data_IF_795099296265
#
_entry.id   IF_795099296265
#
_cell.length_a   1.000
_cell.length_b   1.000
_cell.length_c   1.000
_cell.angle_alpha   90.00
_cell.angle_beta   90.00
_cell.angle_gamma   90.00
#
_symmetry.space_group_name_H-M   'P 1'
#
loop_
_entity.id
_entity.type
_entity.pdbx_description
1 polymer ?
#
# COMPACT_ATOMS: atom_id res chain seq x y z
N UNK A 1 -1.15 -19.45 -5.30
CA UNK A 1 -1.74 -19.78 -3.99
C UNK A 1 -0.24 -21.06 -4.32
N UNK A 2 -0.26 -22.09 -5.39
CA UNK A 2 0.49 -23.14 -5.63
C UNK A 2 1.73 -22.69 -5.54
N UNK A 3 2.17 -21.40 -6.23
CA UNK A 3 3.17 -20.70 -6.06
C UNK A 3 4.24 -20.72 -4.19
N UNK A 4 3.24 -20.70 -3.02
CA UNK A 4 3.69 -20.29 -2.32
C UNK A 4 3.28 -21.47 -1.16
N UNK A 5 3.36 -22.30 -1.47
CA UNK A 5 3.51 -24.01 -0.69
C UNK A 5 2.57 -23.99 -0.38
N UNK A 6 1.17 -23.61 -0.33
CA UNK A 6 -0.38 -23.48 0.48
C UNK A 6 -0.94 -25.52 0.13
N UNK A 7 -1.53 -25.48 1.08
CA UNK A 7 -2.02 -26.88 0.96
C UNK A 7 -2.87 -27.45 -0.32
N UNK A 8 -2.87 -28.16 -1.24
CA UNK A 8 -3.98 -28.13 -2.09
C UNK A 8 -5.94 -28.34 -1.48
N UNK A 9 -5.63 -29.01 -0.76
CA UNK A 9 -6.94 -29.20 0.26
C UNK A 9 -8.09 -27.80 0.31
N UNK A 10 -6.94 -26.69 0.99
CA UNK A 10 -7.28 -25.09 1.18
C UNK A 10 -7.40 -24.27 0.03
N UNK A 11 -6.81 -24.70 -0.89
CA UNK A 11 -6.76 -23.75 -2.47
C UNK A 11 -8.19 -24.25 -3.18
N UNK A 12 -8.38 -25.15 -2.65
CA UNK A 12 -9.71 -26.21 -3.03
C UNK A 12 -11.31 -25.57 -2.37
N UNK A 13 -10.92 -25.62 -1.03
CA UNK A 13 -12.08 -25.07 -0.78
C UNK A 13 -12.17 -23.92 -0.56
N UNK A 14 -11.33 -22.54 -1.11
CA UNK A 14 -11.51 -21.34 -0.89
C UNK A 14 -12.06 -21.35 -2.62
N UNK A 15 -11.49 -21.73 -3.99
CA UNK A 15 -12.18 -22.08 -5.19
C UNK A 15 -13.57 -22.05 -4.75
N UNK A 16 -13.69 -23.26 -4.03
CA UNK A 16 -15.06 -23.72 -3.90
C UNK A 16 -16.03 -22.60 -3.18
N UNK A 17 -16.17 -21.96 -2.81
CA UNK A 17 -16.73 -20.63 -2.14
C UNK A 17 -16.38 -19.72 -3.00
N UNK A 18 -15.56 -19.21 -3.68
CA UNK A 18 -15.72 -18.74 -4.37
C UNK A 18 -16.28 -18.62 -6.43
N UNK A 19 -16.07 -20.05 -6.40
CA UNK A 19 -17.22 -20.06 -7.73
C UNK A 19 -18.37 -19.98 -7.75
N UNK A 20 -18.92 -19.94 -8.75
CA UNK A 20 -20.54 -19.74 -9.25
C UNK A 20 -20.82 -18.79 -8.13
N UNK A 21 -20.36 -17.65 -7.24
CA UNK A 21 -21.18 -16.68 -6.43
C UNK A 21 -21.63 -15.73 -7.29
N UNK A 22 -22.92 -15.73 -6.83
CA UNK A 22 -23.81 -14.55 -7.38
C UNK A 22 -23.80 -13.33 -6.76
N UNK A 23 -23.87 -12.34 -6.46
CA UNK A 23 -24.14 -10.73 -6.01
C UNK A 23 -25.14 -10.20 -6.25
N UNK A 24 -26.07 -9.75 -4.94
CA UNK A 24 -27.29 -8.67 -5.93
C UNK A 24 -26.72 -7.48 -5.07
N UNK A 25 -26.93 -6.15 -4.79
CA UNK A 25 -27.18 -5.14 -4.87
C UNK A 25 -28.51 -4.55 -3.89
N UNK A 26 -29.02 -4.37 -2.80
CA UNK A 26 -30.25 -3.81 -1.97
C UNK A 26 -30.12 -2.01 -2.18
N UNK A 27 -31.07 -1.80 -2.69
CA UNK A 27 -30.99 -0.32 -2.81
C UNK A 27 -32.33 0.28 -1.89
N UNK A 28 -32.19 0.75 -1.05
CA UNK A 28 -33.75 1.17 -0.40
C UNK A 28 -34.43 0.30 -0.48
N UNK A 29 -34.60 -0.94 0.07
CA UNK A 29 -35.06 -2.31 -0.21
C UNK A 29 -35.63 -3.20 -1.21
N UNK A 30 -35.07 -2.61 -2.42
CA UNK A 30 -35.22 -2.85 -3.47
C UNK A 30 -33.98 -3.63 -3.63
N UNK A 31 -33.85 -4.84 -4.62
CA UNK A 31 -33.01 -5.83 -4.79
C UNK A 31 -32.88 -5.48 -6.77
N UNK A 32 -31.55 -5.54 -7.12
CA UNK A 32 -30.93 -5.37 -8.14
C UNK A 32 -30.84 -7.04 -9.11
N UNK A 33 -30.85 -6.81 -10.18
CA UNK A 33 -30.84 -8.24 -10.88
C UNK A 33 -29.40 -8.87 -10.06
N UNK A 34 -28.98 -10.20 -10.38
CA UNK A 34 -27.70 -11.36 -10.16
C UNK A 34 -27.16 -10.81 -11.12
N UNK A 35 -25.64 -10.92 -10.71
CA UNK A 35 -24.59 -10.45 -11.52
C UNK A 35 -22.94 -11.73 -10.46
N UNK A 36 -22.73 -11.79 -11.95
CA UNK A 36 -21.13 -12.85 -11.43
C UNK A 36 -20.17 -11.44 -11.46
N UNK A 37 -19.18 -11.98 -9.66
CA UNK A 37 -18.19 -10.92 -9.77
C UNK A 37 -16.57 -11.23 -10.25
N UNK A 38 -16.59 -10.69 -11.52
CA UNK A 38 -15.29 -11.28 -12.29
C UNK A 38 -14.22 -10.66 -11.85
N UNK A 39 -14.29 -10.02 -10.86
CA UNK A 39 -12.81 -9.09 -11.01
C UNK A 39 -13.00 -8.76 -9.28
N UNK A 40 -12.53 -8.81 -8.20
CA UNK A 40 -12.61 -8.28 -6.98
C UNK A 40 -13.13 -9.21 -5.67
N UNK A 41 -12.76 -8.78 -4.86
CA UNK A 41 -12.99 -9.82 -3.60
C UNK A 41 -14.22 -9.00 -2.91
N UNK A 42 -14.88 -9.99 -1.98
CA UNK A 42 -16.63 -9.61 -1.88
C UNK A 42 -16.00 -8.90 -0.59
N UNK A 43 -16.73 -7.24 -0.08
CA UNK A 43 -16.23 -6.54 0.38
C UNK A 43 -16.95 -7.27 1.92
N UNK A 44 -16.81 -7.15 3.50
CA UNK A 44 -17.22 -7.42 4.28
C UNK A 44 -17.54 -9.73 4.41
N UNK A 45 -16.44 -10.26 3.54
CA UNK A 45 -16.05 -11.00 4.08
C UNK A 45 -14.85 -11.34 4.70
N UNK A 46 -15.08 -11.92 5.36
CA UNK A 46 -13.97 -12.59 6.37
C UNK A 46 -12.87 -13.39 5.65
N UNK A 47 -12.99 -13.85 4.60
CA UNK A 47 -11.68 -14.20 3.53
C UNK A 47 -11.34 -13.42 2.86
N UNK A 48 -11.86 -12.33 1.87
CA UNK A 48 -11.50 -11.52 1.27
C UNK A 48 -10.18 -10.76 1.97
N UNK A 49 -10.49 -10.58 3.22
CA UNK A 49 -8.99 -9.45 3.73
C UNK A 49 -7.91 -10.52 3.48
N UNK A 50 -8.02 -11.93 3.94
CA UNK A 50 -7.23 -12.59 4.10
C UNK A 50 -6.44 -13.24 2.64
N UNK A 51 -6.79 -13.48 1.63
CA UNK A 51 -6.79 -13.08 0.25
C UNK A 51 -5.89 -12.63 0.03
N UNK A 52 -6.67 -11.19 -0.65
CA UNK A 52 -6.34 -10.01 -0.40
C UNK A 52 -4.84 -9.66 0.05
N UNK A 53 -4.64 -10.03 1.30
CA UNK A 53 -3.07 -9.75 1.95
C UNK A 53 -1.87 -10.65 1.64
N UNK A 54 -2.76 -12.04 0.96
CA UNK A 54 -1.72 -13.04 0.16
C UNK A 54 -1.36 -12.90 -0.95
N UNK A 55 -2.22 -12.19 -1.98
CA UNK A 55 -1.85 -11.92 -3.20
C UNK A 55 -0.94 -10.63 -3.08
N UNK A 56 -1.36 -9.29 -2.33
CA UNK A 56 -0.16 -8.55 -2.14
C UNK A 56 1.47 -8.63 -1.52
N UNK A 57 1.64 -9.81 -0.45
CA UNK A 57 2.33 -10.69 -0.09
C UNK A 57 3.24 -11.22 -1.55
N UNK A 58 2.63 -11.65 -2.26
CA UNK A 58 2.98 -12.46 -3.60
C UNK A 58 3.59 -11.28 -4.66
N UNK A 59 2.56 -10.04 -4.10
CA UNK A 59 3.22 -9.11 -5.43
C UNK A 59 4.57 -8.60 -4.96
N UNK A 60 4.79 -7.85 -3.49
CA UNK A 60 6.17 -7.54 -2.62
C UNK A 60 7.24 -8.32 -3.16
N UNK A 61 7.04 -10.15 -2.92
CA UNK A 61 8.04 -10.87 -3.03
C UNK A 61 8.90 -11.02 -4.59
N UNK A 62 7.69 -11.08 -5.41
CA UNK A 62 8.27 -10.68 -6.51
C UNK A 62 8.56 -9.87 -7.38
N UNK A 63 8.45 -8.23 -6.77
CA UNK A 63 8.73 -7.17 -7.17
C UNK A 63 10.78 -7.15 -6.21
N UNK A 64 11.32 -8.33 -5.61
CA UNK A 64 12.55 -8.04 -4.94
C UNK A 64 12.20 -7.88 -3.87
N UNK A 65 11.07 -7.66 -2.97
CA UNK A 65 11.38 -7.10 -1.75
C UNK A 65 11.80 -8.46 -1.04
N UNK A 66 13.18 -8.50 -0.11
CA UNK A 66 13.55 -9.48 0.68
C UNK A 66 12.90 -8.87 2.53
N UNK A 67 11.68 -9.74 2.78
CA UNK A 67 11.32 -9.77 3.89
C UNK A 67 12.09 -9.89 5.49
N UNK A 68 13.53 -10.26 4.91
CA UNK A 68 14.52 -10.45 5.90
C UNK A 68 15.72 -8.99 6.00
N UNK A 69 15.26 -8.48 5.88
CA UNK A 69 16.11 -7.40 6.32
C UNK A 69 16.14 -6.42 6.85
N UNK A 70 16.64 -5.62 8.08
CA UNK A 70 16.40 -4.33 8.37
C UNK A 70 16.56 -3.04 7.75
N UNK A 71 16.35 -1.95 8.09
CA UNK A 71 16.55 -0.90 7.98
C UNK A 71 18.02 -0.65 8.24
N UNK A 72 18.80 -0.84 8.68
CA UNK A 72 20.40 -0.94 9.27
C UNK A 72 20.85 -1.64 7.86
N UNK A 73 20.07 -2.55 7.57
CA UNK A 73 20.83 -3.94 6.83
C UNK A 73 20.28 -3.48 4.85
N UNK A 74 19.19 -2.78 4.27
CA UNK A 74 19.25 -2.56 3.69
C UNK A 74 18.23 -1.63 3.18
N UNK A 75 18.58 -0.93 1.77
CA UNK A 75 17.92 0.38 1.72
C UNK A 75 16.40 0.38 0.75
N UNK A 76 15.78 -0.70 1.28
CA UNK A 76 14.19 -0.83 0.56
C UNK A 76 13.61 -1.48 1.42
N UNK A 77 12.20 -1.21 2.50
CA UNK A 77 11.59 -1.80 3.01
C UNK A 77 10.24 -1.55 2.85
N UNK A 78 9.05 -2.21 2.68
CA UNK A 78 7.68 -1.73 2.77
C UNK A 78 6.72 -1.81 4.03
N UNK A 79 6.06 -0.68 4.48
CA UNK A 79 4.93 -1.13 5.53
C UNK A 79 3.51 -0.93 4.76
N UNK A 80 3.22 -2.09 4.95
CA UNK A 80 1.91 -2.59 4.17
C UNK A 80 0.74 -2.67 5.64
N UNK A 81 -0.02 -1.75 5.34
CA UNK A 81 -1.63 -2.22 5.87
C UNK A 81 -2.79 -1.99 5.62
N UNK A 82 -3.26 -3.07 5.11
CA UNK A 82 -4.33 -3.55 4.52
C UNK A 82 -3.60 -2.82 2.84
N UNK A 83 -4.31 -2.12 1.93
CA UNK A 83 -4.81 -1.33 0.99
C UNK A 83 -3.64 0.03 1.14
N UNK A 84 -2.93 0.26 2.03
CA UNK A 84 -2.25 1.24 2.36
C UNK A 84 -0.85 0.43 1.84
N UNK A 85 -0.07 0.80 1.38
CA UNK A 85 1.39 0.66 1.02
C UNK A 85 2.06 1.97 1.16
N UNK A 86 3.13 1.95 2.25
CA UNK A 86 2.85 3.52 2.45
C UNK A 86 4.88 2.70 3.30
N UNK A 87 5.74 3.85 2.81
CA UNK A 87 7.04 3.27 2.54
C UNK A 87 8.08 2.60 1.63
N UNK A 88 8.78 3.46 0.86
CA UNK A 88 9.50 2.67 0.69
C UNK A 88 11.35 3.46 0.68
N UNK A 89 11.30 3.51 2.27
CA UNK A 89 12.67 3.84 2.53
C UNK A 89 13.74 3.23 2.17
N UNK A 90 14.70 3.88 1.21
CA UNK A 90 15.57 3.82 0.46
C UNK A 90 16.63 4.89 0.72
N UNK A 91 17.68 5.08 0.81
CA UNK A 91 19.02 5.89 1.02
C UNK A 91 18.95 6.60 0.01
N UNK A 92 18.74 6.51 -1.23
CA UNK A 92 18.61 7.10 -2.67
C UNK A 92 17.24 7.07 -3.56
N UNK A 93 17.54 8.36 -3.82
CA UNK A 93 16.11 8.28 -5.29
C UNK A 93 16.20 7.54 -6.00
N UNK A 94 17.01 7.09 -6.65
CA UNK A 94 17.08 5.98 -7.73
C UNK A 94 16.56 4.72 -7.50
N UNK A 95 16.86 4.31 -6.29
CA UNK A 95 16.70 3.04 -5.55
C UNK A 95 15.18 3.55 -5.12
N UNK A 96 14.30 4.38 -4.73
CA UNK A 96 13.05 4.45 -4.72
C UNK A 96 12.49 3.99 -6.08
N UNK A 97 12.66 4.83 -6.62
CA UNK A 97 12.26 4.78 -8.32
C UNK A 97 12.06 3.31 -8.95
N UNK A 98 13.28 2.40 -8.54
CA UNK A 98 13.77 1.07 -9.53
C UNK A 98 12.79 0.39 -8.59
N UNK A 99 12.61 0.67 -7.29
CA UNK A 99 11.27 -0.50 -6.39
C UNK A 99 9.91 -0.12 -6.97
N UNK A 100 9.74 1.38 -7.42
CA UNK A 100 8.31 1.93 -7.68
C UNK A 100 7.73 0.72 -8.56
N UNK A 101 8.92 1.16 -9.78
CA UNK A 101 8.66 0.88 -11.29
C UNK A 101 8.60 -0.77 -10.84
N UNK A 102 9.16 -1.93 -9.90
CA UNK A 102 8.72 -2.98 -9.86
C UNK A 102 7.64 -3.41 -9.56
N UNK A 103 7.50 -2.64 -8.57
CA UNK A 103 6.11 -3.05 -7.45
C UNK A 103 4.67 -3.01 -8.61
N UNK A 104 4.88 -1.49 -9.34
CA UNK A 104 3.77 -1.45 -10.07
C UNK A 104 3.78 -2.24 -11.47
N UNK A 105 4.83 -2.63 -11.70
CA UNK A 105 4.70 -3.74 -12.81
C UNK A 105 4.01 -5.33 -12.15
N UNK A 106 4.63 -5.53 -11.17
CA UNK A 106 3.86 -6.89 -10.31
C UNK A 106 2.49 -6.42 -9.73
N UNK A 107 1.81 -5.34 -9.20
CA UNK A 107 0.74 -5.17 -8.80
C UNK A 107 -0.03 -4.77 -10.13
N UNK A 108 0.25 -4.70 -11.66
CA UNK A 108 -0.95 -4.80 -12.35
C UNK A 108 -0.95 -5.93 -12.82
N UNK A 109 0.02 -7.11 -12.82
CA UNK A 109 -0.15 -8.53 -12.93
C UNK A 109 -1.05 -8.56 -12.29
N UNK A 110 -1.77 -8.64 -10.77
CA UNK A 110 -2.75 -9.41 -10.31
C UNK A 110 -4.25 -8.06 -10.37
N UNK A 111 -3.63 -6.90 -11.01
CA UNK A 111 -5.02 -6.10 -11.11
C UNK A 111 -5.33 -4.99 -10.12
N UNK A 112 -4.06 -4.16 -9.56
CA UNK A 112 -3.93 -3.59 -8.72
C UNK A 112 -3.33 -2.31 -9.34
N UNK A 113 -3.75 -1.03 -8.93
CA UNK A 113 -3.39 0.00 -9.64
C UNK A 113 -2.91 0.79 -8.58
N UNK A 114 -1.74 1.56 -8.05
CA UNK A 114 -1.44 2.60 -7.44
C UNK A 114 -2.09 3.93 -7.67
N UNK A 115 -2.78 4.54 -6.79
CA UNK A 115 -3.83 5.86 -6.74
C UNK A 115 -2.40 7.18 -6.93
N UNK A 116 -1.71 7.71 -7.53
CA UNK A 116 -0.61 8.39 -7.43
C UNK A 116 -1.29 10.06 -7.03
N UNK A 117 -2.27 10.21 -6.51
CA UNK A 117 -2.89 11.21 -6.29
C UNK A 117 -2.97 11.22 -4.74
N UNK A 118 -3.42 9.97 -4.30
CA UNK A 118 -3.01 10.25 -2.74
C UNK A 118 -1.44 9.62 -2.40
N UNK A 119 -0.26 8.92 -3.17
CA UNK A 119 1.00 8.79 -2.73
C UNK A 119 1.54 9.77 -2.42
N UNK A 120 2.46 10.26 -1.36
CA UNK A 120 3.50 11.10 -1.62
C UNK A 120 4.98 10.92 -1.47
N UNK A 121 5.74 11.99 -1.50
CA UNK A 121 7.00 11.78 -1.56
C UNK A 121 7.69 12.62 -0.33
N UNK A 122 8.57 12.02 0.67
CA UNK A 122 9.38 12.29 1.48
C UNK A 122 10.34 12.46 1.43
N UNK A 123 11.46 13.06 1.75
CA UNK A 123 12.97 13.44 1.80
C UNK A 123 12.88 13.34 2.89
N UNK A 124 13.58 12.37 4.28
CA UNK A 124 13.67 12.26 5.26
C UNK A 124 15.28 12.87 5.96
N UNK A 125 15.84 13.84 6.56
CA UNK A 125 17.49 13.87 6.65
C UNK A 125 17.75 14.11 5.65
N UNK A 126 17.63 14.90 4.88
CA UNK A 126 18.39 15.63 3.75
C UNK A 126 18.37 16.92 3.67
N UNK A 127 19.71 17.27 2.98
CA UNK A 127 20.19 19.11 3.18
C UNK A 127 19.13 19.60 2.52
N UNK A 128 19.22 20.81 2.66
CA UNK A 128 18.19 21.68 2.04
C UNK A 128 18.33 21.99 0.87
N UNK A 129 19.59 21.78 0.19
CA UNK A 129 19.79 21.73 -1.48
C UNK A 129 19.21 20.63 -2.02
N UNK A 130 19.55 19.37 -1.12
CA UNK A 130 18.89 18.31 -1.86
C UNK A 130 16.74 19.02 -2.06
N UNK A 131 16.32 19.17 -1.25
CA UNK A 131 15.33 19.21 -1.10
C UNK A 131 14.31 20.54 -2.19
N UNK A 132 15.78 21.78 -2.33
CA UNK A 132 15.13 22.60 -3.61
C UNK A 132 15.52 22.10 -4.90
N UNK A 133 16.45 21.09 -4.89
CA UNK A 133 16.64 20.37 -6.77
C UNK A 133 15.54 19.15 -6.48
N UNK A 134 15.12 19.15 -5.32
CA UNK A 134 13.50 17.79 -5.63
C UNK A 134 12.60 18.78 -6.23
N UNK A 135 12.23 20.46 -6.20
CA UNK A 135 10.99 20.84 -6.19
C UNK A 135 9.78 20.50 -5.53
N UNK A 136 8.92 20.62 -5.47
CA UNK A 136 7.62 20.52 -5.67
C UNK A 136 7.06 19.48 -5.24
N UNK A 137 7.57 18.78 -6.52
CA UNK A 137 6.77 17.68 -7.30
C UNK A 137 7.89 16.63 -8.08
N UNK A 138 7.43 14.90 -7.82
CA UNK A 138 8.40 14.33 -8.09
C UNK A 138 7.70 13.24 -9.42
N UNK A 139 8.35 12.70 -10.45
CA UNK A 139 8.02 12.23 -11.29
C UNK A 139 8.71 10.96 -11.45
N UNK A 140 7.78 9.47 -11.39
CA UNK A 140 8.56 8.12 -11.34
C UNK A 140 7.72 7.50 -11.96
N UNK A 141 8.33 6.70 -13.62
CA UNK A 141 7.55 6.19 -14.25
C UNK A 141 5.86 6.20 -14.73
N UNK A 142 6.20 7.83 -15.10
CA UNK A 142 4.94 8.17 -15.45
C UNK A 142 4.23 9.05 -14.70
N UNK A 143 4.64 8.62 -13.23
CA UNK A 143 3.52 9.28 -12.21
C UNK A 143 4.18 10.30 -11.36
N UNK A 144 3.80 11.60 -11.20
CA UNK A 144 3.22 12.64 -10.39
C UNK A 144 3.59 12.17 -9.18
N UNK A 145 4.26 12.63 -8.19
CA UNK A 145 4.25 12.54 -6.37
C UNK A 145 4.54 14.00 -5.92
N UNK A 146 3.56 14.59 -5.10
CA UNK A 146 3.97 15.90 -4.34
C UNK A 146 4.96 15.41 -3.38
N UNK A 147 5.98 16.17 -3.35
CA UNK A 147 7.10 16.58 -2.25
C UNK A 147 6.19 17.40 -0.62
N UNK A 148 6.44 16.48 0.25
CA UNK A 148 5.55 17.11 1.22
C UNK A 148 7.01 16.89 2.64
N UNK A 149 6.55 17.72 3.19
CA UNK A 149 7.49 17.88 5.04
C UNK A 149 7.25 17.01 6.00
N UNK A 150 5.97 16.92 5.98
CA UNK A 150 5.11 15.67 6.68
C UNK A 150 3.76 15.43 6.24
N UNK A 151 3.33 14.50 6.64
CA UNK A 151 2.03 13.84 6.45
C UNK A 151 1.38 12.70 7.48
N UNK A 152 0.42 12.46 7.63
CA UNK A 152 -0.91 11.51 8.66
C UNK A 152 -0.64 9.94 7.63
N UNK A 153 0.26 9.28 8.96
CA UNK A 153 0.35 7.83 8.39
C UNK A 153 -0.53 7.08 9.59
N UNK A 154 -1.85 6.41 9.52
CA UNK A 154 -2.30 5.63 10.66
C UNK A 154 -2.74 6.38 11.71
N UNK A 155 -2.83 7.61 12.00
CA UNK A 155 -3.14 8.82 12.96
C UNK A 155 -1.63 9.64 13.52
N UNK A 156 -0.96 8.61 13.08
CA UNK A 156 0.88 9.60 13.20
C UNK A 156 1.09 10.41 12.54
N UNK A 157 1.49 11.64 12.84
CA UNK A 157 2.56 12.70 12.17
C UNK A 157 3.56 12.40 11.95
N UNK A 158 4.39 11.91 10.74
CA UNK A 158 5.73 11.68 9.79
C UNK A 158 6.04 13.08 9.69
N UNK A 159 7.47 13.49 9.96
CA UNK A 159 7.71 14.68 9.57
C UNK A 159 9.25 14.29 9.10
N UNK A 160 9.51 15.12 7.99
CA UNK A 160 10.93 15.03 7.55
C UNK A 160 12.31 15.38 8.04
N UNK A 161 12.01 16.12 9.43
CA UNK A 161 12.63 16.31 10.70
C UNK A 161 12.93 15.29 11.97
N UNK A 162 12.44 14.47 11.99
CA UNK A 162 11.90 13.28 13.23
C UNK A 162 11.62 13.94 13.98
N UNK A 163 10.58 14.65 13.79
CA UNK A 163 10.37 15.52 15.21
C UNK A 163 9.06 15.36 15.66
N UNK A 164 9.37 14.57 16.82
CA UNK A 164 8.63 14.28 17.45
C UNK A 164 7.63 14.49 18.82
N UNK A 165 8.10 15.68 18.53
CA UNK A 165 7.13 16.77 19.72
C UNK A 165 6.13 17.04 18.85
N UNK A 166 6.05 17.62 17.35
CA UNK A 166 4.73 18.05 16.92
C UNK A 166 4.09 16.79 17.54
N UNK A 167 4.00 15.66 17.14
CA UNK A 167 2.99 14.69 16.81
C UNK A 167 2.32 14.48 17.71
N UNK A 168 3.14 14.67 19.54
CA UNK A 168 2.56 14.58 20.57
C UNK A 168 1.73 16.03 20.95
N UNK A 169 2.49 17.01 21.01
CA UNK A 169 1.58 18.35 20.46
C UNK A 169 -0.01 18.37 19.81
N UNK A 170 0.04 17.93 18.65
CA UNK A 170 -1.16 17.68 17.82
C UNK A 170 -2.07 16.29 18.62
N UNK A 171 -1.98 15.71 18.99
CA UNK A 171 -2.31 14.39 19.66
C UNK A 171 -3.03 15.43 20.89
N UNK A 172 -2.44 16.02 21.92
CA UNK A 172 -3.06 16.84 22.91
C UNK A 172 -3.93 17.79 22.35
N UNK A 173 -3.48 18.77 21.07
CA UNK A 173 -4.63 19.53 20.63
C UNK A 173 -5.94 18.81 20.62
N UNK A 174 -6.14 17.46 19.89
CA UNK A 174 -7.27 16.59 19.32
C UNK A 174 -7.46 16.10 20.27
N UNK A 175 -6.97 15.73 21.33
CA UNK A 175 -7.46 15.19 22.72
C UNK A 175 -8.17 16.66 23.42
N UNK A 176 -8.13 17.41 23.53
CA UNK A 176 -8.39 19.03 23.94
C UNK A 176 -9.74 19.12 23.55
N UNK A 177 -9.74 19.06 22.26
CA UNK A 177 -11.36 19.67 21.68
C UNK A 177 -12.28 18.23 21.85
N UNK A 178 -12.11 17.46 22.47
CA UNK A 178 -13.30 15.92 22.68
C UNK A 178 -14.21 16.65 23.92
#
# INVERSE_FOLDING_TARGET
>A
MDENGFPGKLTRLIRASMDGVQNCVRVSGELSSSFEPRRGLRQGDGLSCLLFNIALEGVMRRAGLNSRGTIFTKSGQFVCFADDMDINIARSFRTVAELYTRLKREAAKVGLVVNASKTKYMLVGGTEHDRIRLGSNVTIDGDTFEVVEEFVYLGSLLTADNNVSREIRRRIISGSRA
#
